data_IF_170723171758
#
_entry.id   IF_170723171758
#
_cell.length_a   1.000
_cell.length_b   1.000
_cell.length_c   1.000
_cell.angle_alpha   90.00
_cell.angle_beta   90.00
_cell.angle_gamma   90.00
#
_symmetry.space_group_name_H-M   'P 1'
#
loop_
_entity.id
_entity.type
_entity.pdbx_description
1 polymer ?
#
# COMPACT_ATOMS: atom_id res chain seq x y z
N UNK A 1 8.03 18.34 -8.81
CA UNK A 1 7.51 17.01 -9.57
C UNK A 1 5.69 16.91 -9.70
N UNK A 2 5.35 17.21 -10.85
CA UNK A 2 3.40 17.20 -11.10
C UNK A 2 3.56 15.31 -11.70
N UNK A 3 2.55 15.30 -10.76
CA UNK A 3 1.59 13.58 -11.47
C UNK A 3 0.24 13.96 -11.87
N UNK A 4 0.29 13.28 -13.21
CA UNK A 4 -1.53 13.73 -13.87
C UNK A 4 -2.24 12.58 -13.85
N UNK A 5 -3.52 12.43 -13.52
CA UNK A 5 -4.38 11.06 -13.49
C UNK A 5 -4.30 9.97 -12.26
N UNK A 6 -3.71 10.85 -10.82
CA UNK A 6 -4.02 10.62 -9.73
C UNK A 6 -5.22 11.16 -9.02
N UNK A 7 -6.03 10.45 -8.15
CA UNK A 7 -6.98 11.25 -7.37
C UNK A 7 -6.64 11.06 -5.97
N UNK A 8 -6.91 12.08 -5.14
CA UNK A 8 -6.51 11.84 -3.38
C UNK A 8 -5.44 11.50 -3.02
N UNK A 9 -4.64 12.06 -3.48
CA UNK A 9 -3.36 11.01 -2.99
C UNK A 9 -2.93 12.06 -1.82
N UNK A 10 -2.62 10.51 -1.10
CA UNK A 10 -2.08 10.70 0.65
C UNK A 10 -0.69 10.35 0.61
N UNK A 11 0.13 10.30 1.52
CA UNK A 11 1.64 10.08 1.51
C UNK A 11 2.19 8.92 1.13
N UNK A 12 1.88 8.05 0.88
CA UNK A 12 2.65 6.78 0.66
C UNK A 12 3.89 6.97 1.01
N UNK A 13 5.07 6.86 -0.04
CA UNK A 13 6.43 6.76 0.86
C UNK A 13 7.26 6.62 -0.12
N UNK A 14 8.76 6.96 0.53
CA UNK A 14 10.07 7.07 -0.30
C UNK A 14 10.33 5.81 -0.71
N UNK A 15 11.36 5.13 -1.79
CA UNK A 15 11.79 4.10 -2.03
C UNK A 15 13.72 4.02 -1.98
N UNK A 16 14.15 3.23 -1.70
CA UNK A 16 15.45 3.03 -1.51
C UNK A 16 16.09 3.39 -2.90
N UNK A 17 15.26 3.13 -4.31
CA UNK A 17 15.90 3.43 -5.71
C UNK A 17 15.65 4.38 -5.90
N UNK A 18 15.31 5.80 -5.44
CA UNK A 18 15.03 6.79 -5.62
C UNK A 18 13.98 7.38 -6.07
N UNK A 19 12.93 7.09 -5.79
CA UNK A 19 11.47 7.53 -6.22
C UNK A 19 10.06 7.52 -4.74
N UNK A 20 9.21 8.24 -5.30
CA UNK A 20 8.34 7.98 -4.70
C UNK A 20 6.96 7.43 -4.61
N UNK A 21 6.44 6.23 -3.95
CA UNK A 21 5.02 5.83 -4.05
C UNK A 21 4.14 6.71 -3.70
N UNK A 22 3.67 7.15 -4.23
CA UNK A 22 1.86 7.73 -4.09
C UNK A 22 0.80 6.73 -4.13
N UNK A 23 -0.18 7.38 -2.87
CA UNK A 23 -1.27 6.38 -2.62
C UNK A 23 -2.58 7.05 -3.27
N UNK A 24 -3.40 6.30 -3.64
CA UNK A 24 -4.80 7.23 -3.95
C UNK A 24 -5.32 6.79 -2.55
N UNK A 25 -5.81 7.42 -1.61
CA UNK A 25 -7.47 7.60 -0.86
C UNK A 25 -8.39 7.12 -1.49
N UNK A 26 -8.95 6.52 -2.58
CA UNK A 26 -9.93 6.40 -2.93
C UNK A 26 -10.25 4.95 -3.65
N UNK A 27 -11.78 5.14 -3.61
CA UNK A 27 -12.19 3.26 -4.17
C UNK A 27 -13.07 3.54 -5.48
N UNK A 28 -13.19 5.11 -5.90
CA UNK A 28 -13.81 5.87 -6.76
C UNK A 28 -13.63 4.72 -8.25
N UNK A 29 -14.82 4.09 -8.67
CA UNK A 29 -15.36 3.12 -10.20
C UNK A 29 -14.89 4.22 -11.20
N UNK A 30 -14.71 3.29 -12.45
CA UNK A 30 -14.76 4.25 -13.72
C UNK A 30 -16.55 4.75 -14.03
N UNK A 31 -16.58 5.87 -14.62
CA UNK A 31 -17.96 6.35 -14.71
C UNK A 31 -17.92 7.77 -15.91
N UNK A 32 -18.96 7.94 -16.42
CA UNK A 32 -18.67 9.09 -17.16
C UNK A 32 -18.16 10.43 -17.24
N UNK A 33 -17.98 10.99 -15.38
CA UNK A 33 -17.35 11.81 -15.01
C UNK A 33 -15.50 10.95 -14.51
N UNK A 34 -15.64 10.04 -14.55
CA UNK A 34 -14.10 9.28 -13.58
C UNK A 34 -13.82 8.19 -14.94
N UNK A 35 -12.94 8.50 -15.59
CA UNK A 35 -12.95 7.26 -16.97
C UNK A 35 -11.93 6.51 -16.62
N UNK A 36 -11.49 5.69 -15.30
CA UNK A 36 -10.73 5.04 -14.81
C UNK A 36 -11.23 4.56 -13.11
N UNK A 37 -10.61 3.50 -13.39
CA UNK A 37 -10.96 2.94 -11.56
C UNK A 37 -9.83 3.42 -10.64
N UNK A 38 -9.92 4.03 -9.48
CA UNK A 38 -9.30 4.40 -8.51
C UNK A 38 -8.45 3.86 -7.23
N UNK A 39 -7.55 3.73 -6.44
CA UNK A 39 -7.33 3.31 -5.25
C UNK A 39 -5.87 2.29 -5.60
N UNK A 40 -5.34 3.28 -6.50
CA UNK A 40 -4.15 2.50 -6.67
C UNK A 40 -2.77 2.82 -6.28
N UNK A 41 -1.39 2.66 -5.49
CA UNK A 41 -0.67 2.81 -5.39
C UNK A 41 0.66 3.27 -6.88
N UNK A 42 1.06 4.50 -6.86
CA UNK A 42 1.70 4.89 -7.81
C UNK A 42 3.36 5.14 -7.59
N UNK A 43 4.12 4.72 -8.77
CA UNK A 43 5.99 5.37 -8.70
C UNK A 43 5.88 6.51 -9.26
N UNK A 44 6.38 7.53 -8.70
CA UNK A 44 7.03 8.76 -9.46
C UNK A 44 8.68 8.80 -9.03
N UNK A 45 9.15 9.06 -10.08
CA UNK A 45 10.93 8.76 -10.00
C UNK A 45 11.18 9.67 -9.53
N UNK A 46 11.93 10.46 -8.43
CA UNK A 46 12.97 11.86 -7.97
C UNK A 46 13.53 12.37 -8.45
N UNK A 47 13.84 12.00 -9.69
CA UNK A 47 15.18 13.09 -10.71
C UNK A 47 14.54 13.10 -12.04
N UNK A 48 13.32 13.43 -12.47
CA UNK A 48 12.54 13.46 -13.45
C UNK A 48 12.54 14.67 -13.67
N UNK A 49 12.71 15.48 -14.73
CA UNK A 49 12.47 16.81 -14.97
C UNK A 49 11.30 16.49 -16.23
N UNK A 50 10.75 15.36 -16.44
CA UNK A 50 9.88 15.93 -17.61
C UNK A 50 8.02 14.88 -17.02
N UNK A 51 7.37 15.10 -17.57
CA UNK A 51 6.10 14.58 -17.29
C UNK A 51 6.12 12.68 -17.41
N UNK A 52 5.90 12.57 -15.94
CA UNK A 52 5.76 10.95 -15.91
C UNK A 52 4.26 10.51 -15.99
N UNK A 53 4.12 9.56 -17.00
CA UNK A 53 2.51 9.51 -17.31
C UNK A 53 2.64 7.83 -15.96
N UNK A 54 1.21 9.06 -15.16
CA UNK A 54 0.88 7.99 -14.04
C UNK A 54 0.87 6.77 -15.08
N UNK A 55 0.93 5.25 -14.05
CA UNK A 55 0.69 4.11 -14.02
C UNK A 55 0.88 3.54 -12.85
N UNK A 56 -0.65 2.85 -12.90
CA UNK A 56 -0.84 2.10 -11.53
C UNK A 56 0.26 0.50 -11.20
N UNK A 57 0.19 0.68 -10.01
CA UNK A 57 0.93 -0.63 -9.38
C UNK A 57 -0.11 -1.92 -9.30
N UNK A 58 -0.90 -2.27 -10.20
CA UNK A 58 -2.43 -3.40 -9.88
C UNK A 58 -1.98 -3.87 -8.76
N UNK A 59 -0.77 -4.99 -9.07
CA UNK A 59 -0.45 -6.41 -8.08
C UNK A 59 -0.10 -5.70 -6.40
N UNK A 60 -0.34 -4.49 -6.11
CA UNK A 60 -0.08 -3.24 -4.45
C UNK A 60 -1.89 -3.55 -4.56
N UNK A 61 -2.78 -4.05 -5.19
CA UNK A 61 -4.27 -3.89 -4.86
C UNK A 61 -4.72 -2.50 -4.94
N UNK A 62 -6.29 -2.55 -4.93
CA UNK A 62 -7.08 -1.54 -4.80
C UNK A 62 -8.16 -1.57 -3.50
N UNK A 63 -7.56 -0.32 -2.77
CA UNK A 63 -8.60 -0.12 -1.64
C UNK A 63 -7.91 1.29 -1.36
N UNK A 64 -8.50 2.09 0.14
CA UNK A 64 -8.10 3.30 0.23
C UNK A 64 -6.54 3.52 1.22
N UNK A 65 -5.64 3.42 0.06
CA UNK A 65 -3.99 3.60 0.46
C UNK A 65 -3.72 4.80 0.90
N UNK A 66 -3.40 5.03 2.05
CA UNK A 66 -2.48 5.70 3.17
C UNK A 66 -1.56 6.06 2.54
N UNK A 67 -0.72 4.84 3.29
CA UNK A 67 0.89 5.05 3.53
C UNK A 67 1.76 4.05 2.86
N UNK A 68 2.96 4.16 2.46
CA UNK A 68 3.83 2.97 1.96
C UNK A 68 5.23 2.65 2.61
N UNK A 69 5.33 1.88 3.20
CA UNK A 69 7.00 1.82 3.68
C UNK A 69 7.70 0.64 3.16
N UNK A 70 8.96 1.21 2.85
CA UNK A 70 9.81 0.18 2.04
C UNK A 70 10.73 -0.14 2.84
N UNK A 71 11.02 -1.82 3.13
CA UNK A 71 11.79 -2.11 3.94
C UNK A 71 13.34 -1.87 2.73
N UNK A 72 14.62 -1.39 3.08
CA UNK A 72 15.47 -1.40 2.31
C UNK A 72 16.53 -3.12 2.37
N UNK A 73 15.89 -3.62 3.13
CA UNK A 73 16.84 -4.65 2.86
C UNK A 73 16.10 -6.03 2.10
N UNK A 74 15.11 -5.89 2.55
CA UNK A 74 14.06 -6.69 1.84
C UNK A 74 13.18 -6.62 0.60
N UNK A 75 13.02 -4.89 0.42
CA UNK A 75 12.68 -4.36 -0.63
C UNK A 75 11.28 -4.73 -0.47
N UNK A 76 10.62 -5.34 0.70
CA UNK A 76 9.14 -5.64 1.11
C UNK A 76 8.33 -4.50 1.21
N UNK A 77 7.23 -4.25 0.88
CA UNK A 77 6.77 -2.72 0.65
C UNK A 77 4.89 -2.49 1.84
N UNK A 78 4.98 -2.51 3.13
CA UNK A 78 4.31 -2.14 3.81
C UNK A 78 2.87 -1.24 3.95
N UNK A 79 1.87 -1.67 3.04
CA UNK A 79 0.26 -0.64 3.13
C UNK A 79 -0.57 -0.43 3.75
N UNK A 80 -0.90 0.64 4.22
CA UNK A 80 -2.16 0.69 5.03
C UNK A 80 -3.20 1.29 4.14
N UNK A 81 -4.16 0.98 4.46
CA UNK A 81 -5.54 1.36 4.46
C UNK A 81 -6.33 2.18 5.58
N UNK A 82 -6.74 3.59 4.58
CA UNK A 82 -7.93 4.31 5.90
C UNK A 82 -8.82 4.22 5.89
N UNK A 83 -9.22 3.24 6.19
CA UNK A 83 -10.73 2.36 6.90
C UNK A 83 -10.96 2.08 8.35
N UNK A 84 -12.06 2.11 8.84
CA UNK A 84 -12.17 1.34 10.19
C UNK A 84 -12.30 0.05 10.25
N UNK A 85 -12.17 -0.86 8.81
CA UNK A 85 -12.91 -2.01 8.73
C UNK A 85 -11.68 -2.64 8.13
N UNK A 86 -10.91 -2.10 7.83
CA UNK A 86 -9.35 -2.35 7.37
C UNK A 86 -8.19 -3.07 7.98
N UNK A 87 -7.02 -3.52 6.76
CA UNK A 87 -6.11 -4.38 7.48
C UNK A 87 -4.85 -3.64 7.12
N UNK A 88 -3.85 -4.03 7.38
CA UNK A 88 -2.32 -3.92 7.42
C UNK A 88 -2.32 -5.29 5.86
N UNK A 89 -1.19 -4.56 5.28
CA UNK A 89 -0.82 -5.22 4.40
C UNK A 89 0.63 -5.46 3.63
N UNK A 90 1.51 -6.42 3.13
CA UNK A 90 2.41 -6.39 2.84
C UNK A 90 2.52 -7.01 0.56
N UNK A 91 2.83 -6.20 0.54
CA UNK A 91 3.46 -6.83 -1.09
C UNK A 91 5.04 -6.88 -1.23
N UNK A 92 5.47 -8.20 -1.45
CA UNK A 92 6.27 -8.91 -1.50
C UNK A 92 6.84 -8.55 -3.47
N UNK A 93 7.62 -8.14 -3.49
CA UNK A 93 8.17 -7.44 -5.49
C UNK A 93 8.87 -9.12 -5.99
N UNK A 94 8.02 -9.23 -7.35
CA UNK A 94 8.78 -10.02 -7.83
C UNK A 94 10.30 -9.86 -7.94
N UNK A 95 10.89 -8.58 -8.55
CA UNK A 95 12.21 -8.34 -8.31
C UNK A 95 12.30 -7.72 -7.71
N UNK A 96 13.62 -7.05 -7.02
CA UNK A 96 14.19 -6.16 -5.95
C UNK A 96 14.31 -4.61 -7.06
N UNK A 97 14.08 -3.86 -6.40
CA UNK A 97 14.06 -2.24 -6.57
C UNK A 97 13.04 -2.23 -8.43
N UNK A 98 11.89 -2.76 -8.48
CA UNK A 98 10.86 -3.28 -9.28
C UNK A 98 9.42 -3.37 -9.14
N UNK A 99 9.12 -2.22 -8.75
CA UNK A 99 7.29 -2.36 -8.60
C UNK A 99 6.26 -2.73 -9.23
N UNK A 100 6.88 -2.93 -10.65
CA UNK A 100 5.76 -3.00 -11.78
C UNK A 100 6.38 -4.38 -12.50
N UNK A 101 7.27 -4.68 -11.94
CA UNK A 101 7.31 -6.37 -12.12
C UNK A 101 6.53 -7.09 -11.66
N UNK A 102 5.72 -6.82 -10.72
CA UNK A 102 4.45 -7.54 -10.13
C UNK A 102 4.91 -8.06 -8.98
N UNK A 103 4.25 -8.72 -8.05
CA UNK A 103 4.71 -9.56 -6.76
C UNK A 103 3.56 -10.31 -6.33
N UNK A 104 3.78 -10.61 -4.80
CA UNK A 104 2.95 -11.20 -3.94
C UNK A 104 2.69 -10.37 -2.64
N UNK A 105 1.22 -9.81 -3.01
CA UNK A 105 0.05 -8.95 -1.74
C UNK A 105 -0.14 -10.19 -0.83
N UNK A 106 0.09 -9.81 0.27
CA UNK A 106 -0.47 -10.40 1.50
C UNK A 106 -0.98 -9.22 2.40
N UNK A 107 -2.33 -9.50 3.28
CA UNK A 107 -2.87 -9.28 4.41
C UNK A 107 -2.43 -9.89 5.60
N UNK A 108 -1.56 -9.36 6.49
CA UNK A 108 -1.61 -9.88 8.11
C UNK A 108 -3.14 -10.46 8.91
N UNK A 109 -2.62 -11.74 9.03
CA UNK A 109 -3.73 -12.25 9.59
C UNK A 109 -3.05 -12.97 11.27
N UNK A 110 -3.52 -12.54 12.48
CA UNK A 110 -3.43 -13.32 13.46
C UNK A 110 -4.04 -14.50 13.73
N UNK A 111 -3.36 -15.12 13.97
CA UNK A 111 -3.39 -16.92 13.56
C UNK A 111 -4.21 -17.30 15.05
N UNK A 112 -4.09 -16.94 16.38
CA UNK A 112 -4.17 -17.44 17.44
C UNK A 112 -5.70 -17.71 17.84
N UNK A 113 -6.47 -16.29 17.58
CA UNK A 113 -8.04 -16.58 17.73
C UNK A 113 -8.30 -16.09 16.41
N UNK A 114 -9.60 -16.33 16.22
CA UNK A 114 -10.33 -16.05 14.67
C UNK A 114 -10.99 -14.34 15.15
N UNK A 115 -10.55 -13.37 13.97
CA UNK A 115 -11.60 -12.17 13.57
C UNK A 115 -10.37 -11.49 14.70
N UNK A 116 -9.08 -12.07 15.32
CA UNK A 116 -8.50 -10.93 16.11
C UNK A 116 -8.50 -9.23 15.91
N UNK A 117 -9.17 -8.44 16.89
CA UNK A 117 -9.21 -6.97 16.33
C UNK A 117 -7.81 -6.52 17.55
N UNK A 118 -7.29 -6.06 16.61
CA UNK A 118 -6.02 -5.31 16.85
C UNK A 118 -6.12 -3.87 16.90
N UNK A 119 -7.12 -3.47 17.01
CA UNK A 119 -7.18 -1.80 17.43
C UNK A 119 -7.26 -1.88 18.95
N UNK A 120 -6.72 -0.86 19.57
CA UNK A 120 -6.55 -0.30 20.90
C UNK A 120 -7.04 0.58 21.76
N UNK A 121 -8.44 1.18 21.17
CA UNK A 121 -9.45 2.45 21.48
C UNK A 121 -10.04 1.74 22.84
N UNK A 122 -10.44 0.43 22.95
CA UNK A 122 -11.00 0.63 24.27
C UNK A 122 -10.57 -0.40 25.26
N UNK A 123 -9.70 -1.18 24.84
CA UNK A 123 -8.58 -1.87 25.49
C UNK A 123 -7.40 -2.59 24.56
N UNK A 124 -6.46 -2.56 25.31
CA UNK A 124 -5.16 -3.60 24.76
C UNK A 124 -5.32 -4.80 24.95
N UNK A 125 -5.63 -5.41 24.04
CA UNK A 125 -5.27 -6.88 23.41
C UNK A 125 -4.03 -7.39 23.00
N UNK A 126 -3.18 -6.56 22.05
CA UNK A 126 -1.97 -6.27 21.68
C UNK A 126 -0.89 -5.55 22.86
N UNK A 127 -0.57 -6.97 23.31
CA UNK A 127 0.58 -5.96 24.56
C UNK A 127 2.29 -5.82 23.71
N UNK A 128 2.77 -4.69 23.85
CA UNK A 128 3.84 -4.55 23.86
C UNK A 128 4.95 -5.30 23.85
N UNK A 129 5.88 -5.72 22.87
CA UNK A 129 6.89 -6.52 22.98
C UNK A 129 6.37 -8.41 23.00
N UNK A 130 5.29 -8.57 23.36
CA UNK A 130 4.30 -10.19 23.29
C UNK A 130 4.01 -10.32 21.67
N UNK A 131 4.91 -11.48 21.27
CA UNK A 131 5.05 -12.20 20.09
C UNK A 131 3.59 -13.00 19.84
N UNK A 132 2.91 -12.53 18.89
CA UNK A 132 1.55 -13.39 18.35
C UNK A 132 1.93 -14.14 16.95
N UNK A 133 1.42 -15.03 16.82
CA UNK A 133 1.34 -16.26 15.94
C UNK A 133 0.40 -15.56 14.62
N UNK A 134 1.17 -15.08 13.41
CA UNK A 134 0.79 -14.49 12.24
C UNK A 134 0.48 -15.74 11.17
N UNK A 135 0.42 -15.37 10.06
CA UNK A 135 0.36 -15.87 8.31
C UNK A 135 0.19 -14.22 7.67
N UNK A 136 0.80 -14.58 6.37
CA UNK A 136 0.35 -13.89 5.40
C UNK A 136 -0.95 -14.62 4.96
N UNK A 137 -2.34 -13.87 4.32
CA UNK A 137 -3.42 -14.22 3.50
C UNK A 137 -3.16 -13.68 2.03
N UNK A 138 -3.08 -14.61 0.99
CA UNK A 138 -2.60 -14.47 -0.57
C UNK A 138 -4.40 -14.38 -0.84
#
# INVERSE_FOLDING_TARGET
MSLIGTIRNCPGGITPWNSWLTCEESVLKASDEIGRNHGYVFEVPANTASLVKAKPILEMGRFNHEAAAVDPHTNIIYLTEDRNDSLLYRFIPKTPNDSYAGGHLQALAIIQDAKFDTHNWDTVTMQMGKVMRQSGLT
#
